data_IF_311550784839
#
_entry.id   IF_311550784839
#
_cell.length_a   1.000
_cell.length_b   1.000
_cell.length_c   1.000
_cell.angle_alpha   90.00
_cell.angle_beta   90.00
_cell.angle_gamma   90.00
#
_symmetry.space_group_name_H-M   'P 1'
#
loop_
_entity.id
_entity.type
_entity.pdbx_description
1 polymer ?
#
# COMPACT_ATOMS: atom_id res chain seq x y z
N UNK A 1 8.05 24.40 -23.26
CA UNK A 1 8.63 23.23 -22.55
C UNK A 1 7.74 21.91 -23.31
N UNK A 2 8.16 21.33 -24.33
CA UNK A 2 7.21 20.05 -24.53
C UNK A 2 7.29 18.77 -23.29
N UNK A 3 8.11 18.70 -22.36
CA UNK A 3 7.71 18.07 -21.29
C UNK A 3 6.62 18.40 -20.47
N UNK A 4 6.03 19.21 -20.25
CA UNK A 4 4.98 19.56 -19.65
C UNK A 4 3.60 19.25 -20.47
N UNK A 5 3.44 19.32 -21.87
CA UNK A 5 2.39 19.12 -22.70
C UNK A 5 2.56 17.29 -22.70
N UNK A 6 3.49 16.19 -22.55
CA UNK A 6 3.80 14.76 -22.51
C UNK A 6 3.06 14.71 -20.64
N UNK A 7 3.60 15.08 -19.98
CA UNK A 7 3.53 15.12 -18.76
C UNK A 7 1.73 15.32 -18.04
N UNK A 8 1.10 16.39 -18.55
CA UNK A 8 -0.15 16.75 -18.85
C UNK A 8 -1.45 15.50 -19.66
N UNK A 9 -0.51 14.86 -20.68
CA UNK A 9 -1.52 14.45 -22.04
C UNK A 9 -1.51 12.98 -21.58
N UNK A 10 -0.14 12.12 -20.65
CA UNK A 10 -0.10 11.04 -19.67
C UNK A 10 -1.34 11.25 -18.69
N UNK A 11 -1.42 12.33 -17.52
CA UNK A 11 -2.35 12.52 -16.69
C UNK A 11 -3.58 12.53 -17.39
N UNK A 12 -3.86 13.39 -18.60
CA UNK A 12 -5.32 13.16 -18.73
C UNK A 12 -5.90 11.73 -19.76
N UNK A 13 -5.25 10.66 -20.09
CA UNK A 13 -5.29 9.41 -20.38
C UNK A 13 -5.46 8.41 -19.32
N UNK A 14 -4.63 8.65 -18.35
CA UNK A 14 -4.93 7.82 -17.19
C UNK A 14 -6.20 8.22 -16.42
N UNK A 15 -6.65 9.63 -16.17
CA UNK A 15 -8.14 10.01 -15.48
C UNK A 15 -9.32 8.94 -15.89
N UNK A 16 -9.56 9.03 -17.40
CA UNK A 16 -10.28 8.61 -18.32
C UNK A 16 -10.62 7.21 -18.36
N UNK A 17 -9.66 6.58 -18.24
CA UNK A 17 -9.51 4.90 -18.16
C UNK A 17 -9.78 4.78 -16.56
N UNK A 18 -10.12 5.39 -15.46
CA UNK A 18 -10.88 5.00 -14.20
C UNK A 18 -12.20 5.70 -14.26
N UNK A 19 -12.24 6.33 -14.71
CA UNK A 19 -13.98 7.30 -14.81
C UNK A 19 -14.82 5.98 -15.79
N UNK A 20 -14.32 5.42 -16.76
CA UNK A 20 -14.90 4.48 -17.53
C UNK A 20 -15.63 2.82 -16.84
N UNK A 21 -14.32 3.36 -16.06
CA UNK A 21 -14.42 1.96 -15.16
C UNK A 21 -15.76 1.93 -14.15
N UNK A 22 -15.22 2.81 -13.50
CA UNK A 22 -16.31 3.46 -12.18
C UNK A 22 -17.76 3.40 -12.83
N UNK A 23 -18.14 3.84 -13.98
CA UNK A 23 -19.39 4.12 -14.56
C UNK A 23 -20.06 3.09 -14.97
N UNK A 24 -19.27 1.67 -15.26
CA UNK A 24 -19.92 0.24 -15.56
C UNK A 24 -20.34 -0.34 -14.75
N UNK A 25 -20.21 0.05 -13.21
CA UNK A 25 -20.61 -0.33 -12.48
C UNK A 25 -21.86 -0.18 -12.12
N UNK A 26 -22.13 1.07 -11.93
CA UNK A 26 -23.72 1.94 -10.93
C UNK A 26 -24.82 1.89 -11.70
N UNK A 27 -24.83 1.69 -12.91
CA UNK A 27 -25.77 1.53 -13.46
C UNK A 27 -26.70 0.22 -13.96
N UNK A 28 -28.35 -0.40 -13.53
CA UNK A 28 -28.53 -1.37 -13.30
C UNK A 28 -28.01 -2.55 -11.67
N UNK A 29 -29.19 -2.49 -10.59
CA UNK A 29 -30.08 -2.70 -10.59
C UNK A 29 -31.17 -1.75 -9.53
N UNK A 30 -31.95 -1.28 -9.78
CA UNK A 30 -33.12 -1.09 -8.67
C UNK A 30 -34.12 -1.99 -9.49
N UNK A 31 -33.96 -3.36 -8.85
CA UNK A 31 -35.61 -4.30 -8.78
C UNK A 31 -35.35 -4.98 -7.63
N UNK A 32 -36.48 -5.03 -6.74
CA UNK A 32 -37.04 -5.99 -5.36
C UNK A 32 -37.61 -6.53 -5.76
N UNK A 33 -37.66 -7.99 -6.05
CA UNK A 33 -38.56 -9.05 -5.53
C UNK A 33 -37.85 -10.60 -5.62
N UNK A 34 -37.53 -10.91 -4.79
CA UNK A 34 -36.81 -12.68 -4.60
C UNK A 34 -35.57 -12.98 -4.19
N UNK A 35 -34.99 -13.29 -3.01
CA UNK A 35 -34.51 -13.93 -2.04
C UNK A 35 -33.66 -15.02 -2.63
N UNK A 36 -32.16 -14.85 -1.87
CA UNK A 36 -31.44 -15.80 -1.78
C UNK A 36 -30.54 -15.21 -3.02
N UNK A 37 -29.13 -14.84 -3.06
CA UNK A 37 -27.94 -14.92 -1.66
C UNK A 37 -27.04 -15.60 -2.73
N UNK A 38 -25.96 -14.94 -2.67
CA UNK A 38 -24.52 -14.89 -2.99
C UNK A 38 -23.82 -14.58 -4.09
N UNK A 39 -23.72 -13.26 -4.29
CA UNK A 39 -22.47 -12.81 -5.53
C UNK A 39 -21.77 -12.46 -4.66
N UNK A 40 -20.85 -13.28 -4.58
CA UNK A 40 -19.17 -13.32 -3.95
C UNK A 40 -18.49 -12.73 -5.13
N UNK A 41 -18.32 -10.88 -5.09
CA UNK A 41 -17.71 -10.22 -5.30
C UNK A 41 -16.65 -10.26 -3.97
N UNK A 42 -15.44 -11.03 -4.08
CA UNK A 42 -14.66 -10.49 -3.06
C UNK A 42 -13.41 -11.57 -3.35
N UNK A 43 -12.56 -11.11 -4.46
CA UNK A 43 -11.12 -11.80 -4.73
C UNK A 43 -10.28 -10.99 -5.19
N UNK A 44 -10.29 -10.07 -4.60
CA UNK A 44 -8.84 -8.69 -4.58
C UNK A 44 -7.80 -9.90 -3.87
N UNK A 45 -7.25 -10.22 -4.95
CA UNK A 45 -5.62 -10.61 -4.42
C UNK A 45 -5.08 -10.36 -3.41
N UNK A 46 -4.96 -11.66 -2.21
CA UNK A 46 -4.66 -11.26 -0.93
C UNK A 46 -3.12 -11.37 -1.59
N UNK A 47 -2.51 -10.66 -1.88
CA UNK A 47 -1.18 -10.44 -2.07
C UNK A 47 -1.16 -10.72 -0.21
N UNK A 48 0.30 -11.05 -0.04
CA UNK A 48 0.32 -11.39 1.27
C UNK A 48 1.03 -9.62 1.78
N UNK A 49 -0.16 -9.20 2.29
CA UNK A 49 0.56 -7.56 2.98
C UNK A 49 1.29 -7.61 4.46
N UNK A 50 2.29 -8.02 4.60
CA UNK A 50 3.47 -7.58 5.18
C UNK A 50 4.15 -6.40 4.82
N UNK A 51 2.68 -5.40 5.88
CA UNK A 51 2.99 -4.05 5.73
C UNK A 51 3.93 -3.55 6.53
N UNK A 52 5.42 -3.52 5.63
CA UNK A 52 6.38 -3.03 6.02
C UNK A 52 6.12 -1.93 7.11
N UNK A 53 6.70 -1.61 8.26
CA UNK A 53 6.21 -0.46 8.60
C UNK A 53 8.01 0.06 8.84
N UNK A 54 8.17 1.70 9.14
CA UNK A 54 9.09 2.03 9.22
C UNK A 54 8.72 3.08 10.96
N UNK A 55 9.88 3.60 11.57
CA UNK A 55 10.58 4.32 12.25
C UNK A 55 11.07 5.41 12.05
N UNK A 56 9.90 7.02 12.04
CA UNK A 56 10.85 7.88 11.48
C UNK A 56 12.30 8.54 12.54
N UNK A 57 13.14 8.97 12.16
CA UNK A 57 14.39 9.20 12.41
C UNK A 57 14.31 10.78 12.81
N UNK A 58 13.72 11.92 12.19
CA UNK A 58 14.09 12.87 12.09
C UNK A 58 12.77 13.62 11.69
N UNK A 59 12.55 14.58 12.00
CA UNK A 59 11.30 15.63 11.27
C UNK A 59 11.08 16.12 10.02
N UNK A 60 10.19 15.96 9.37
CA UNK A 60 10.31 16.30 8.10
C UNK A 60 8.72 17.02 7.70
N UNK A 61 8.93 18.33 7.06
CA UNK A 61 8.05 19.24 6.94
C UNK A 61 7.61 18.89 5.41
N UNK A 62 6.40 18.45 4.51
CA UNK A 62 5.93 18.37 3.24
C UNK A 62 6.40 19.88 3.12
N UNK A 63 7.18 20.44 1.72
CA UNK A 63 6.93 21.67 0.84
C UNK A 63 5.95 21.37 -0.10
N UNK A 64 6.04 20.36 -0.70
CA UNK A 64 4.92 20.09 -1.72
C UNK A 64 3.53 18.99 -1.39
N UNK A 65 2.81 19.24 -2.54
CA UNK A 65 1.64 18.52 -1.67
C UNK A 65 1.56 17.14 -1.86
N UNK A 66 2.61 16.36 -2.70
CA UNK A 66 3.15 14.93 -2.78
C UNK A 66 3.68 14.35 -1.59
N UNK A 67 4.25 15.54 -0.44
CA UNK A 67 4.88 14.92 0.40
C UNK A 67 3.61 14.89 1.68
N UNK A 68 4.94 14.24 2.89
CA UNK A 68 4.00 13.87 4.16
C UNK A 68 4.51 14.89 4.82
N UNK A 69 4.27 15.39 6.51
CA UNK A 69 4.40 15.75 7.55
C UNK A 69 5.56 14.27 7.80
N UNK A 70 5.61 13.92 8.69
CA UNK A 70 6.62 13.28 9.30
C UNK A 70 7.52 13.68 10.73
N UNK A 71 7.12 12.99 12.39
CA UNK A 71 7.99 13.41 13.17
C UNK A 71 8.76 12.50 13.88
N UNK A 72 9.46 13.04 14.56
CA UNK A 72 10.95 11.86 14.65
C UNK A 72 9.90 10.93 16.33
N UNK A 73 10.23 9.52 15.79
CA UNK A 73 9.69 8.79 16.80
C UNK A 73 8.17 7.82 16.30
N UNK A 74 8.15 8.96 14.96
CA UNK A 74 6.33 8.46 14.65
C UNK A 74 6.98 6.46 13.87
N UNK A 75 5.85 5.83 14.06
CA UNK A 75 5.77 4.70 12.83
C UNK A 75 4.74 4.79 11.71
N UNK A 76 5.46 5.40 10.51
CA UNK A 76 4.85 5.08 9.19
C UNK A 76 4.69 3.72 8.32
N UNK A 77 3.82 3.31 7.87
CA UNK A 77 3.68 2.42 6.98
C UNK A 77 4.37 2.86 5.77
N UNK A 78 4.81 1.95 5.32
CA UNK A 78 6.16 1.98 3.89
C UNK A 78 5.45 1.41 2.74
N UNK A 79 4.61 2.12 1.75
CA UNK A 79 3.54 1.45 0.85
C UNK A 79 4.69 0.98 -0.44
N UNK A 80 5.48 2.33 -0.84
CA UNK A 80 6.20 1.98 -1.51
C UNK A 80 8.02 2.76 -1.35
N UNK A 81 9.28 1.71 -2.32
CA UNK A 81 10.66 2.31 -1.25
C UNK A 81 10.54 2.59 -3.22
N UNK A 82 10.66 3.89 -3.40
CA UNK A 82 11.12 4.50 -4.50
C UNK A 82 12.62 4.25 -4.79
N UNK A 83 13.47 3.71 -5.82
CA UNK A 83 14.58 3.49 -6.17
C UNK A 83 15.52 5.12 -6.30
N UNK A 84 15.13 6.44 -6.18
CA UNK A 84 14.84 7.81 -6.32
C UNK A 84 15.28 7.95 -4.92
N UNK A 85 15.06 7.67 -4.13
CA UNK A 85 15.78 7.96 -2.81
C UNK A 85 14.12 8.52 -1.89
N UNK A 86 13.19 8.46 -2.73
CA UNK A 86 11.94 8.49 -2.07
C UNK A 86 11.24 7.62 -1.59
N UNK A 87 10.77 7.22 -0.42
CA UNK A 87 9.62 6.80 -0.24
C UNK A 87 8.09 7.09 -0.38
N UNK A 88 7.14 6.56 -0.15
CA UNK A 88 5.74 6.62 -0.09
C UNK A 88 5.10 6.10 0.96
N UNK A 89 4.86 6.77 2.19
CA UNK A 89 4.99 6.27 3.45
C UNK A 89 3.12 7.15 3.90
N UNK A 90 2.19 6.11 4.82
CA UNK A 90 1.34 6.52 5.31
C UNK A 90 1.60 6.62 6.83
N UNK A 91 1.15 7.96 7.33
CA UNK A 91 1.01 8.06 8.72
C UNK A 91 0.19 7.89 9.39
N UNK A 92 0.04 7.73 11.04
CA UNK A 92 -0.79 7.13 11.71
C UNK A 92 -2.39 7.69 11.24
N UNK A 93 -1.96 9.21 11.32
CA UNK A 93 -3.23 10.34 11.21
C UNK A 93 -4.26 9.89 9.74
N UNK A 94 -4.02 9.17 9.16
CA UNK A 94 -4.43 8.36 7.41
C UNK A 94 -3.73 9.62 6.16
N UNK A 95 -3.03 10.02 6.50
CA UNK A 95 -2.17 11.03 5.10
C UNK A 95 -1.12 10.04 4.65
N UNK A 96 -1.13 10.27 3.47
CA UNK A 96 -0.05 9.63 2.47
C UNK A 96 0.89 10.65 1.63
N UNK A 97 2.17 10.18 1.21
CA UNK A 97 3.04 11.12 0.63
C UNK A 97 4.42 10.66 0.22
N UNK A 98 5.11 11.32 -0.04
CA UNK A 98 6.72 10.78 -0.46
C UNK A 98 7.97 11.74 1.38
N UNK A 99 8.29 10.43 1.65
CA UNK A 99 9.52 11.34 2.52
C UNK A 99 10.97 10.57 1.90
N UNK A 100 12.07 11.49 1.79
CA UNK A 100 13.13 10.98 1.53
C UNK A 100 13.63 9.89 3.03
N UNK A 101 14.19 8.62 2.09
CA UNK A 101 14.54 7.48 2.21
C UNK A 101 15.45 7.76 4.05
N UNK A 102 16.19 8.39 3.92
CA UNK A 102 16.74 8.62 5.23
C UNK A 102 16.04 8.95 6.13
N UNK A 103 14.95 9.53 6.20
CA UNK A 103 13.94 9.40 7.24
C UNK A 103 13.55 8.56 7.81
N UNK A 104 13.34 7.31 7.32
CA UNK A 104 12.65 6.27 7.42
C UNK A 104 13.50 4.98 7.57
N UNK A 105 13.84 4.34 9.17
CA UNK A 105 14.04 3.21 9.63
C UNK A 105 13.11 2.17 9.25
N UNK A 106 13.33 1.01 8.54
CA UNK A 106 12.30 -0.09 8.29
C UNK A 106 12.81 -0.94 9.74
N UNK A 107 11.08 -1.08 10.02
CA UNK A 107 11.16 -2.42 10.98
C UNK A 107 11.18 -3.72 10.47
N UNK A 108 11.78 -4.71 11.04
CA UNK A 108 12.23 -5.41 10.03
C UNK A 108 11.40 -6.55 10.51
N UNK A 109 10.68 -7.49 9.06
CA UNK A 109 9.66 -8.61 9.30
C UNK A 109 10.45 -9.54 10.00
N UNK A 110 9.66 -9.58 11.26
CA UNK A 110 9.99 -10.17 12.51
C UNK A 110 9.43 -12.26 11.69
N UNK A 111 10.75 -12.44 11.46
CA UNK A 111 10.73 -13.98 10.55
C UNK A 111 9.49 -14.33 11.41
N UNK A 112 8.19 -14.63 10.47
CA UNK A 112 7.72 -15.68 10.77
C UNK A 112 7.91 -17.11 10.02
N UNK A 113 9.06 -17.62 10.67
CA UNK A 113 9.91 -18.38 10.46
C UNK A 113 10.50 -19.32 11.36
N UNK A 114 9.39 -18.83 13.02
CA UNK A 114 9.62 -20.16 13.94
C UNK A 114 8.21 -20.76 14.00
N UNK A 115 7.81 -21.18 13.00
CA UNK A 115 6.78 -22.65 12.90
C UNK A 115 7.39 -23.08 11.75
N UNK A 116 7.81 -24.83 12.19
CA UNK A 116 8.13 -25.55 11.02
C UNK A 116 9.80 -25.95 11.21
N UNK A 117 9.89 -26.58 12.69
CA UNK A 117 11.10 -27.12 12.26
C UNK A 117 10.61 -28.44 13.76
N UNK A 118 9.20 -28.97 13.22
CA UNK A 118 9.00 -30.48 13.75
C UNK A 118 10.73 -31.53 14.30
N UNK A 119 10.88 -30.90 15.54
CA UNK A 119 11.53 -31.92 15.89
C UNK A 119 10.66 -33.36 16.13
N UNK A 120 11.47 -34.14 15.42
CA UNK A 120 10.68 -35.91 14.97
C UNK A 120 12.16 -36.51 14.29
N UNK A 121 13.18 -36.32 15.50
CA UNK A 121 14.11 -37.73 15.44
C UNK A 121 13.51 -38.44 16.79
N UNK A 122 12.80 -39.04 16.60
CA UNK A 122 11.86 -40.41 16.93
C UNK A 122 12.70 -42.16 16.72
N UNK A 123 13.82 -41.81 15.71
CA UNK A 123 14.64 -42.98 15.53
C UNK A 123 15.97 -43.17 15.95
N UNK A 124 15.94 -43.43 17.49
CA UNK A 124 16.76 -44.18 17.55
C UNK A 124 16.67 -44.83 19.73
N UNK A 125 16.16 -45.21 19.60
CA UNK A 125 15.96 -46.66 20.63
C UNK A 125 16.16 -47.77 20.38
N UNK A 126 17.54 -47.89 20.39
CA UNK A 126 18.02 -49.79 20.68
C UNK A 126 16.99 -51.15 20.77
#
# INVERSE_FOLDING_TARGET
>A
DEALVLLRQALEVLTTELETKQASLMESNADTDGREGNVQQEEGEEDSISSQTGTVLYDFKASEDWQVDIVTGDIVVVLEQGIDGWWHVATADGKAGHVPEAFVRLNGRLNQMASSEVLEDSDARL
#
